data_IF_286702218872
#
_entry.id   IF_286702218872
#
_cell.length_a   1.000
_cell.length_b   1.000
_cell.length_c   1.000
_cell.angle_alpha   90.00
_cell.angle_beta   90.00
_cell.angle_gamma   90.00
#
_symmetry.space_group_name_H-M   'P 1'
#
loop_
_entity.id
_entity.type
_entity.pdbx_description
1 polymer ?
#
# COMPACT_ATOMS: atom_id res chain seq x y z
N UNK A 1 18.07 -4.15 1.68
CA UNK A 1 18.55 -3.07 0.70
C UNK A 1 18.36 -3.90 -0.54
N UNK A 2 18.51 -4.44 -1.22
CA UNK A 2 18.27 -5.36 -2.49
C UNK A 2 16.84 -5.24 -2.38
N UNK A 3 16.17 -6.08 -1.18
CA UNK A 3 14.88 -6.27 -1.26
C UNK A 3 13.96 -5.43 -1.15
N UNK A 4 14.59 -4.02 -0.39
CA UNK A 4 13.34 -3.25 -0.39
C UNK A 4 13.48 -2.56 -1.22
N UNK A 5 14.76 -2.52 -2.38
CA UNK A 5 14.73 -1.28 -3.85
C UNK A 5 13.54 -2.39 -4.59
N UNK A 6 13.55 -3.98 -4.07
CA UNK A 6 12.41 -4.23 -5.16
C UNK A 6 10.90 -4.37 -4.53
N UNK A 7 10.86 -4.56 -3.62
CA UNK A 7 9.58 -3.93 -2.97
C UNK A 7 9.28 -3.00 -3.27
N UNK A 8 10.09 -1.98 -3.20
CA UNK A 8 9.39 -0.32 -3.35
C UNK A 8 9.29 -0.19 -4.82
N UNK A 9 10.20 -0.95 -5.70
CA UNK A 9 9.73 -0.85 -7.26
C UNK A 9 8.73 -1.26 -7.45
N UNK A 10 8.33 -2.43 -7.26
CA UNK A 10 7.09 -3.74 -7.18
C UNK A 10 5.86 -2.39 -6.89
N UNK A 11 5.82 -2.38 -5.34
CA UNK A 11 4.70 -1.28 -4.94
C UNK A 11 4.37 -0.38 -5.72
N UNK A 12 5.44 0.18 -6.38
CA UNK A 12 4.86 1.60 -6.94
C UNK A 12 4.73 1.12 -8.69
N UNK A 13 5.26 0.38 -9.23
CA UNK A 13 4.23 -0.61 -10.33
C UNK A 13 3.02 -0.69 -10.23
N UNK A 14 2.63 -1.68 -9.18
CA UNK A 14 0.87 -1.79 -9.34
C UNK A 14 0.31 -0.64 -9.17
N UNK A 15 1.11 -0.01 -7.97
CA UNK A 15 -0.22 1.69 -7.43
C UNK A 15 -0.50 2.23 -9.09
N UNK A 16 1.33 2.18 -10.24
CA UNK A 16 1.00 2.73 -11.00
C UNK A 16 0.10 2.15 -12.24
N UNK A 17 -0.39 1.22 -12.60
CA UNK A 17 -1.32 0.77 -13.30
C UNK A 17 -2.56 0.62 -13.33
N UNK A 18 -2.96 1.22 -12.06
CA UNK A 18 -3.87 1.06 -11.60
C UNK A 18 -4.90 2.71 -12.12
N UNK A 19 -6.17 2.68 -12.79
CA UNK A 19 -6.57 3.98 -13.70
C UNK A 19 -7.11 5.05 -11.99
N UNK A 20 -6.63 6.28 -12.86
CA UNK A 20 -7.14 7.11 -11.86
C UNK A 20 -8.61 7.36 -11.38
N UNK A 21 -9.05 7.93 -10.59
CA UNK A 21 -10.92 7.52 -10.24
C UNK A 21 -11.19 6.61 -9.30
N UNK A 22 -10.26 5.31 -9.65
CA UNK A 22 -10.39 4.05 -9.18
C UNK A 22 -10.56 4.03 -7.45
N UNK A 23 -11.65 3.32 -6.65
CA UNK A 23 -11.38 2.63 -5.44
C UNK A 23 -10.13 1.78 -5.75
N UNK A 24 -9.62 2.36 -4.05
CA UNK A 24 -8.18 1.35 -3.61
C UNK A 24 -8.28 0.59 -2.16
N UNK A 25 -7.69 0.25 -1.91
CA UNK A 25 -7.48 -0.45 -0.59
C UNK A 25 -5.93 -0.96 -0.26
N UNK A 26 -6.18 -0.93 1.18
CA UNK A 26 -4.41 -1.11 1.50
C UNK A 26 -4.39 -2.71 2.33
N UNK A 27 -3.56 -3.34 1.66
CA UNK A 27 -3.68 -4.79 1.87
C UNK A 27 -1.81 -4.72 2.65
N UNK A 28 -2.35 -5.56 3.75
CA UNK A 28 -1.29 -6.21 4.69
C UNK A 28 -1.30 -7.95 4.08
N UNK A 29 0.25 -7.91 3.89
CA UNK A 29 0.65 -9.50 3.98
C UNK A 29 1.03 -9.91 4.96
N UNK A 30 0.62 -11.26 5.02
CA UNK A 30 0.85 -12.35 6.37
C UNK A 30 2.08 -11.93 6.92
N UNK A 31 3.32 -11.77 6.04
CA UNK A 31 4.41 -11.63 6.64
C UNK A 31 5.01 -10.22 6.09
N UNK A 32 5.57 -9.12 6.87
CA UNK A 32 6.34 -8.01 6.26
C UNK A 32 5.50 -6.62 6.53
N UNK A 33 3.93 -7.08 7.74
CA UNK A 33 3.34 -5.92 7.64
C UNK A 33 4.32 -4.78 9.30
N UNK A 34 4.38 -3.79 9.14
CA UNK A 34 5.65 -2.79 9.94
C UNK A 34 4.68 -2.01 11.06
N UNK A 35 4.74 -2.56 11.85
CA UNK A 35 4.16 -1.55 12.84
C UNK A 35 2.69 -1.81 13.04
N UNK A 36 1.65 -0.74 13.82
CA UNK A 36 0.40 -0.50 14.04
C UNK A 36 0.01 0.34 13.08
N UNK A 37 0.53 1.01 12.07
CA UNK A 37 -0.14 1.63 10.67
C UNK A 37 -0.11 1.20 9.63
N UNK A 38 0.33 -0.24 9.47
CA UNK A 38 0.48 -0.68 8.66
C UNK A 38 -0.99 -1.91 8.23
N UNK A 39 -1.66 -2.02 9.58
CA UNK A 39 -3.29 -2.47 10.24
C UNK A 39 -3.78 -1.32 10.15
N UNK A 40 -3.35 0.04 10.68
CA UNK A 40 -4.83 1.10 10.33
C UNK A 40 -5.13 1.28 9.10
N UNK A 41 -3.99 1.72 8.06
CA UNK A 41 -3.89 1.52 6.55
C UNK A 41 -5.18 0.62 6.16
N UNK A 42 -5.17 -0.90 6.76
CA UNK A 42 -6.25 -2.12 6.15
C UNK A 42 -7.71 -1.67 6.62
N UNK A 43 -7.45 -1.14 8.24
CA UNK A 43 -8.91 -1.17 8.87
C UNK A 43 -9.48 0.46 8.06
N UNK A 44 -8.84 1.12 7.44
CA UNK A 44 -9.79 2.49 6.27
C UNK A 44 -10.35 2.09 5.41
N UNK A 45 -10.13 0.67 5.11
CA UNK A 45 -11.22 0.52 4.32
C UNK A 45 -10.93 0.77 2.88
N UNK A 46 -11.57 1.54 2.03
CA UNK A 46 -11.99 1.54 0.77
C UNK A 46 -11.38 3.31 0.69
N UNK A 47 -10.61 3.37 -0.08
CA UNK A 47 -10.09 5.31 -0.61
C UNK A 47 -10.28 4.79 -1.89
N UNK A 48 -10.32 6.58 -2.59
CA UNK A 48 -9.64 7.25 -3.89
C UNK A 48 -8.62 6.73 -4.08
N UNK A 49 -8.34 6.61 -5.20
CA UNK A 49 -6.32 6.63 -5.64
C UNK A 49 -6.36 8.15 -5.32
N UNK A 50 -4.95 8.22 -4.67
CA UNK A 50 -4.22 8.94 -4.46
C UNK A 50 -4.99 10.23 -3.51
N UNK A 51 -5.79 9.81 -2.40
CA UNK A 51 -5.97 9.91 -0.99
C UNK A 51 -4.93 9.04 -0.31
N UNK A 52 -4.56 9.79 0.99
CA UNK A 52 -4.01 9.68 2.16
C UNK A 52 -4.55 8.45 2.95
N UNK A 53 -3.87 6.90 3.10
CA UNK A 53 -4.17 6.05 4.18
C UNK A 53 -3.65 6.69 5.85
N UNK A 54 -4.69 6.36 6.85
CA UNK A 54 -4.57 6.89 8.38
C UNK A 54 -2.88 7.12 8.44
N UNK A 55 -2.08 6.62 8.00
CA UNK A 55 -0.68 6.38 8.09
C UNK A 55 0.09 8.07 7.49
N UNK A 56 -0.74 8.74 6.84
CA UNK A 56 -0.20 10.08 5.70
C UNK A 56 0.45 9.31 4.29
N UNK A 57 0.30 8.55 4.30
CA UNK A 57 0.86 7.30 3.11
C UNK A 57 -0.28 7.11 1.96
N UNK A 58 -0.14 7.63 0.86
CA UNK A 58 -1.37 7.55 -0.59
C UNK A 58 -0.50 5.56 -0.68
N UNK A 59 0.33 5.44 -0.61
CA UNK A 59 0.91 4.03 -1.56
C UNK A 59 2.29 3.79 -0.32
N UNK A 60 2.52 2.29 -0.77
CA UNK A 60 3.50 1.53 0.34
C UNK A 60 4.92 1.90 -0.48
N UNK A 61 5.95 1.70 0.09
CA UNK A 61 5.99 1.08 1.89
C UNK A 61 6.15 1.97 2.82
N UNK A 62 5.97 1.46 3.84
CA UNK A 62 5.96 3.13 4.92
C UNK A 62 7.58 3.10 5.60
N UNK A 63 7.66 2.00 5.52
CA UNK A 63 9.58 1.94 6.20
C UNK A 63 10.05 0.64 5.50
N UNK A 64 11.45 1.04 5.63
CA UNK A 64 12.48 -0.25 5.39
C UNK A 64 11.98 -1.50 5.62
N UNK A 65 12.05 -2.60 5.09
CA UNK A 65 11.45 -3.96 5.47
C UNK A 65 9.72 -4.68 5.17
N UNK A 66 9.11 -3.19 5.22
CA UNK A 66 7.61 -3.37 4.90
C UNK A 66 7.12 -3.62 3.28
N UNK A 67 6.32 -4.61 3.42
CA UNK A 67 6.04 -5.28 2.00
C UNK A 67 4.31 -4.77 1.91
N UNK A 68 3.41 -4.24 2.44
CA UNK A 68 2.09 -3.94 2.16
C UNK A 68 1.94 -3.34 0.50
N UNK A 69 0.90 -3.47 0.14
CA UNK A 69 0.60 -3.48 -1.70
C UNK A 69 -0.99 -2.34 -1.53
N UNK A 70 -1.40 -1.34 -2.30
CA UNK A 70 -2.46 -0.69 -2.81
C UNK A 70 -3.02 -1.43 -4.01
N UNK A 71 -4.18 -1.84 -3.60
CA UNK A 71 -4.73 -2.62 -4.70
C UNK A 71 -6.21 -2.22 -5.26
N UNK A 72 -6.79 -2.34 -6.32
CA UNK A 72 -8.02 -1.66 -6.50
C UNK A 72 -9.18 -2.50 -5.79
N UNK A 73 -9.93 -1.88 -5.33
CA UNK A 73 -10.71 -2.65 -4.44
C UNK A 73 -11.73 -3.49 -5.49
N UNK A 74 -12.70 -4.17 -5.18
CA UNK A 74 -13.01 -5.45 -5.79
C UNK A 74 -12.58 -6.17 -6.90
N UNK A 75 -11.02 -6.30 -6.82
CA UNK A 75 -10.29 -7.51 -6.58
C UNK A 75 -10.36 -8.14 -5.43
#
# INVERSE_FOLDING_TARGET
>A
MTTDVIAAAFALGLYATIPPDVQVRWQTPAEGCCGTSCHDNALAGTRRKGEEFPSGHQLPPLAPGCRSLVVPDGQ
#
